data_IF_639509411270
#
_entry.id   IF_639509411270
#
_cell.length_a   1.000
_cell.length_b   1.000
_cell.length_c   1.000
_cell.angle_alpha   90.00
_cell.angle_beta   90.00
_cell.angle_gamma   90.00
#
_symmetry.space_group_name_H-M   'P 1'
#
loop_
_entity.id
_entity.type
_entity.pdbx_description
1 polymer ?
#
# COMPACT_ATOMS: atom_id res chain seq x y z
N UNK A 1 -8.56 -0.14 7.18
CA UNK A 1 -9.46 -1.12 7.08
C UNK A 1 -9.12 -2.41 8.43
N UNK A 2 -10.60 -2.61 8.94
CA UNK A 2 -10.57 -3.34 10.06
C UNK A 2 -11.00 -4.85 9.79
N UNK A 3 -10.47 -6.17 9.70
CA UNK A 3 -10.74 -7.26 9.98
C UNK A 3 -10.93 -8.12 11.45
N UNK A 4 -11.79 -8.23 11.68
CA UNK A 4 -11.98 -8.93 13.10
C UNK A 4 -12.01 -10.66 12.93
N UNK A 5 -11.55 -11.55 13.21
CA UNK A 5 -11.10 -13.19 13.36
C UNK A 5 -12.20 -13.82 14.39
N UNK A 6 -12.67 -14.69 14.27
CA UNK A 6 -12.92 -15.85 15.23
C UNK A 6 -12.06 -16.65 15.83
N UNK A 7 -10.41 -16.01 15.95
CA UNK A 7 -9.37 -17.01 16.13
C UNK A 7 -8.55 -15.86 17.48
N UNK A 8 -8.23 -17.16 18.34
CA UNK A 8 -6.81 -16.36 19.11
C UNK A 8 -5.56 -16.09 17.92
N UNK A 9 -4.70 -14.91 18.83
CA UNK A 9 -3.84 -14.55 18.30
C UNK A 9 -2.40 -15.62 17.49
N UNK A 10 -2.48 -16.63 18.37
CA UNK A 10 -1.14 -17.79 18.07
C UNK A 10 -1.89 -18.80 17.02
N UNK A 11 -3.03 -18.60 16.49
CA UNK A 11 -3.96 -19.67 15.64
C UNK A 11 -4.12 -18.82 14.35
N UNK A 12 -4.37 -17.70 14.65
CA UNK A 12 -4.55 -16.42 13.45
C UNK A 12 -3.16 -16.50 12.75
N UNK A 13 -1.45 -16.40 12.99
CA UNK A 13 -0.46 -16.43 12.74
C UNK A 13 -0.47 -17.30 12.04
N UNK A 14 -0.48 -19.01 12.43
CA UNK A 14 -0.53 -19.67 12.31
C UNK A 14 -0.86 -19.86 10.71
N UNK A 15 -2.69 -20.33 10.57
CA UNK A 15 -3.26 -19.67 9.39
C UNK A 15 -2.56 -18.76 8.21
N UNK A 16 -2.24 -17.68 9.01
CA UNK A 16 -1.71 -16.84 7.93
C UNK A 16 -0.51 -17.55 7.63
N UNK A 17 0.53 -18.19 8.20
CA UNK A 17 1.46 -18.23 7.45
C UNK A 17 1.30 -19.36 6.56
N UNK A 18 0.64 -20.06 6.97
CA UNK A 18 0.46 -21.64 6.28
C UNK A 18 -0.37 -20.76 4.63
N UNK A 19 -1.80 -19.90 4.79
CA UNK A 19 -1.95 -19.61 3.47
C UNK A 19 -1.24 -19.08 2.92
N UNK A 20 -1.03 -18.30 3.45
CA UNK A 20 0.70 -17.27 2.24
C UNK A 20 0.91 -17.74 1.77
N UNK A 21 2.07 -19.32 2.31
CA UNK A 21 2.21 -19.92 1.13
C UNK A 21 1.61 -20.52 0.20
N UNK A 22 0.47 -20.62 0.06
CA UNK A 22 -0.18 -21.04 -1.11
C UNK A 22 -0.65 -20.19 -2.14
N UNK A 23 -0.82 -18.61 -1.07
CA UNK A 23 -0.63 -17.38 -2.08
C UNK A 23 0.75 -16.58 -2.94
N UNK A 24 1.64 -17.12 -2.84
CA UNK A 24 2.72 -16.80 -2.97
C UNK A 24 3.07 -15.02 -2.59
N UNK A 25 2.58 -15.29 -0.98
CA UNK A 25 2.25 -13.94 0.11
C UNK A 25 3.99 -13.95 1.18
N UNK A 26 4.40 -12.95 1.18
CA UNK A 26 5.60 -13.12 1.96
C UNK A 26 4.43 -12.26 3.72
N UNK A 27 4.48 -12.84 4.51
CA UNK A 27 4.30 -12.12 5.96
C UNK A 27 5.21 -11.92 6.65
N UNK A 28 5.60 -10.39 7.10
CA UNK A 28 6.58 -10.10 8.14
C UNK A 28 5.56 -9.60 9.41
N UNK A 29 5.82 -10.41 10.63
CA UNK A 29 5.39 -10.31 11.28
C UNK A 29 6.57 -9.57 13.09
N UNK A 30 6.59 -8.06 13.29
CA UNK A 30 7.47 -7.51 14.65
C UNK A 30 6.45 -6.85 15.26
N UNK A 31 6.40 -7.03 16.88
CA UNK A 31 6.17 -6.64 18.02
C UNK A 31 4.27 -5.98 17.41
N UNK A 32 3.63 -7.45 17.11
CA UNK A 32 2.60 -7.09 16.88
C UNK A 32 1.81 -6.61 15.82
N UNK A 33 3.33 -5.72 15.03
CA UNK A 33 2.57 -5.31 13.36
C UNK A 33 2.87 -6.50 12.53
N UNK A 34 1.98 -6.31 11.45
CA UNK A 34 1.79 -7.29 10.19
C UNK A 34 2.13 -6.17 8.86
N UNK A 35 3.14 -6.89 7.87
CA UNK A 35 3.12 -6.90 6.93
C UNK A 35 2.59 -8.07 6.00
N UNK A 36 2.13 -7.34 5.09
CA UNK A 36 1.10 -8.81 3.81
C UNK A 36 2.28 -8.20 2.47
N UNK A 37 2.94 -8.76 2.19
CA UNK A 37 3.50 -8.43 0.65
C UNK A 37 3.35 -9.12 0.15
N UNK A 38 2.70 -9.28 -1.35
CA UNK A 38 2.66 -9.61 -2.46
C UNK A 38 4.34 -10.32 -3.06
N UNK A 39 5.05 -11.37 -3.41
CA UNK A 39 6.04 -11.79 -3.98
C UNK A 39 6.05 -11.46 -5.30
N UNK A 40 6.86 -10.14 -5.77
CA UNK A 40 7.35 -10.36 -6.87
C UNK A 40 7.63 -11.33 -8.07
N UNK A 41 7.24 -11.40 -9.41
CA UNK A 41 7.70 -12.55 -10.22
C UNK A 41 6.82 -13.80 -10.74
N UNK A 42 6.21 -13.88 -9.80
CA UNK A 42 4.74 -14.75 -9.93
C UNK A 42 3.84 -14.95 -10.77
N UNK A 43 3.58 -13.75 -11.42
CA UNK A 43 2.43 -13.27 -11.87
C UNK A 43 2.52 -12.93 -13.31
N UNK A 44 1.87 -13.04 -14.66
CA UNK A 44 2.19 -13.32 -16.09
C UNK A 44 2.32 -12.55 -16.47
N UNK A 45 0.87 -11.33 -15.99
CA UNK A 45 1.09 -10.07 -16.79
C UNK A 45 1.24 -8.38 -16.04
N UNK A 46 2.31 -7.72 -16.78
CA UNK A 46 2.87 -6.26 -16.67
C UNK A 46 1.63 -5.50 -15.79
N UNK A 47 0.72 -5.96 -15.33
CA UNK A 47 -0.54 -5.57 -14.58
C UNK A 47 -0.01 -5.50 -12.97
N UNK A 48 0.51 -6.39 -12.51
CA UNK A 48 1.78 -6.48 -11.27
C UNK A 48 2.23 -5.76 -10.90
N UNK A 49 2.54 -4.61 -11.18
CA UNK A 49 4.40 -4.11 -11.57
C UNK A 49 4.05 -3.29 -9.98
N UNK A 50 3.56 -2.72 -9.29
CA UNK A 50 3.30 -1.73 -8.12
C UNK A 50 3.56 -2.80 -6.91
N UNK A 51 4.67 -3.24 -6.23
CA UNK A 51 4.22 -3.93 -5.00
C UNK A 51 3.36 -3.37 -3.92
N UNK A 52 2.56 -3.73 -3.79
CA UNK A 52 1.49 -3.37 -2.58
C UNK A 52 2.01 -3.96 -1.45
N UNK A 53 2.00 -3.51 -0.33
CA UNK A 53 1.90 -3.98 0.80
C UNK A 53 0.97 -3.47 2.04
N UNK A 54 0.36 -4.31 2.48
CA UNK A 54 -1.19 -4.07 3.87
C UNK A 54 -0.07 -4.09 5.53
N UNK A 55 0.10 -2.69 5.92
CA UNK A 55 0.26 -2.70 7.42
C UNK A 55 -0.57 -2.87 8.13
N UNK A 56 -0.58 -3.69 9.02
CA UNK A 56 -1.32 -3.50 10.06
C UNK A 56 -0.83 -4.05 11.58
N UNK A 57 -1.75 -3.88 12.24
CA UNK A 57 -1.24 -4.04 13.96
C UNK A 57 -2.46 -4.94 14.52
N UNK A 58 -1.81 -6.17 15.49
CA UNK A 58 -2.85 -6.77 15.91
C UNK A 58 -3.10 -6.64 17.15
N UNK A 59 -4.84 -6.67 17.17
CA UNK A 59 -4.99 -6.23 18.59
C UNK A 59 -6.20 -7.55 19.11
N UNK A 60 -5.78 -7.78 20.36
CA UNK A 60 -6.68 -9.08 21.55
C UNK A 60 -7.72 -8.29 21.42
N UNK A 61 -9.01 -9.29 22.01
CA UNK A 61 -10.09 -8.86 22.11
C UNK A 61 -11.24 -9.80 22.71
N UNK A 62 -10.91 -10.05 23.49
CA UNK A 62 -11.48 -11.41 24.72
C UNK A 62 -10.85 -12.85 23.78
N UNK A 63 -11.98 -13.24 23.32
CA UNK A 63 -12.06 -14.16 22.27
C UNK A 63 -11.69 -14.22 20.70
N UNK A 64 -11.58 -12.70 20.39
CA UNK A 64 -11.12 -12.88 18.88
C UNK A 64 -10.08 -11.71 18.84
N UNK A 65 -9.67 -11.98 17.64
CA UNK A 65 -8.45 -11.00 17.05
C UNK A 65 -8.87 -10.32 16.26
N UNK A 66 -8.12 -8.97 15.86
CA UNK A 66 -8.40 -7.86 15.17
C UNK A 66 -6.91 -7.41 14.62
N UNK A 67 -7.15 -6.99 13.25
CA UNK A 67 -6.19 -7.07 11.76
C UNK A 67 -6.64 -5.35 11.72
N UNK A 68 -6.13 -4.09 12.30
CA UNK A 68 -6.68 -2.90 11.99
C UNK A 68 -4.92 -2.73 11.06
N UNK A 69 -5.30 -2.00 9.75
CA UNK A 69 -4.18 -1.80 8.97
C UNK A 69 -4.55 -0.56 7.65
N UNK A 70 -3.38 -0.78 7.08
CA UNK A 70 -3.50 0.10 5.64
C UNK A 70 -2.94 -0.19 4.33
N UNK A 71 -3.60 -0.03 3.29
CA UNK A 71 -2.38 -0.42 2.09
C UNK A 71 -1.57 0.88 2.26
N UNK A 72 -0.09 0.45 2.12
CA UNK A 72 1.29 0.88 1.36
C UNK A 72 1.32 0.17 0.34
N UNK A 73 2.06 1.37 -0.70
CA UNK A 73 2.78 1.45 -2.03
C UNK A 73 3.96 1.06 -1.48
N UNK A 74 5.10 0.58 -1.97
CA UNK A 74 6.54 0.11 -2.06
C UNK A 74 6.99 1.48 -1.45
N UNK A 75 7.69 1.94 -0.63
CA UNK A 75 8.19 3.21 -0.14
C UNK A 75 8.75 4.18 -1.20
N UNK A 76 9.31 3.74 -2.01
CA UNK A 76 9.81 4.19 -2.75
C UNK A 76 9.16 5.60 -4.16
N UNK A 77 7.48 4.31 -4.20
CA UNK A 77 6.58 5.26 -5.01
C UNK A 77 5.81 6.23 -4.27
N UNK A 78 5.20 6.14 -2.85
CA UNK A 78 5.19 7.01 -1.91
C UNK A 78 5.99 8.15 -1.34
N UNK A 79 7.36 7.71 -1.42
CA UNK A 79 7.98 8.64 -0.96
C UNK A 79 8.62 9.53 -2.09
N UNK A 80 8.34 8.97 -3.24
CA UNK A 80 8.91 9.98 -4.47
C UNK A 80 7.93 11.00 -4.67
N UNK A 81 6.63 10.37 -4.36
CA UNK A 81 4.83 11.21 -5.06
C UNK A 81 4.96 12.40 -4.10
N UNK A 82 5.39 12.21 -3.05
CA UNK A 82 5.48 13.21 -1.63
C UNK A 82 6.54 14.32 -2.12
N UNK A 83 8.11 13.36 -2.09
CA UNK A 83 9.47 14.58 -2.03
C UNK A 83 8.58 15.17 -3.72
N UNK A 84 8.52 15.10 -4.80
CA UNK A 84 7.98 15.57 -5.86
C UNK A 84 6.80 17.03 -5.46
N UNK A 85 5.97 16.36 -5.27
CA UNK A 85 4.57 17.57 -4.41
C UNK A 85 5.45 18.42 -3.92
N UNK A 86 6.26 18.27 -2.34
CA UNK A 86 6.99 19.72 -1.74
C UNK A 86 8.07 20.37 -2.96
N UNK A 87 8.69 19.82 -3.62
CA UNK A 87 9.60 20.38 -4.58
C UNK A 87 8.55 21.14 -5.51
N UNK A 88 7.78 20.74 -6.36
CA UNK A 88 6.89 21.58 -7.27
C UNK A 88 6.57 22.69 -6.72
N UNK A 89 5.67 22.47 -5.25
CA UNK A 89 5.33 23.63 -4.30
C UNK A 89 6.40 24.73 -4.35
N UNK A 90 7.67 24.08 -3.79
CA UNK A 90 9.02 25.18 -3.61
C UNK A 90 9.16 25.92 -4.58
N UNK A 91 9.10 25.16 -5.86
CA UNK A 91 9.62 26.08 -7.08
C UNK A 91 8.51 26.57 -7.53
N UNK A 92 6.99 26.55 -7.35
CA UNK A 92 6.21 27.43 -7.88
C UNK A 92 6.31 28.87 -6.52
N UNK A 93 6.36 28.47 -5.93
CA UNK A 93 6.60 29.94 -4.86
C UNK A 93 7.58 30.62 -4.87
N UNK A 94 8.89 29.94 -5.23
CA UNK A 94 10.06 30.70 -6.30
C UNK A 94 9.29 31.75 -7.62
N UNK A 95 9.11 30.84 -8.14
CA UNK A 95 9.04 31.60 -9.27
C UNK A 95 7.87 32.68 -9.44
N UNK A 96 6.50 32.38 -8.20
CA UNK A 96 5.93 33.51 -7.88
C UNK A 96 6.78 34.42 -7.45
N UNK A 97 7.61 34.44 -6.55
CA UNK A 97 8.06 35.74 -6.24
C UNK A 97 8.90 36.71 -6.98
N UNK A 98 9.54 35.54 -7.96
CA UNK A 98 10.16 36.48 -9.03
C UNK A 98 9.69 36.73 -10.37
N UNK A 99 8.65 36.67 -10.52
CA UNK A 99 7.50 36.71 -11.39
C UNK A 99 7.91 36.09 -13.04
N UNK A 100 7.79 34.70 -13.08
CA UNK A 100 8.77 34.24 -13.97
C UNK A 100 7.62 33.36 -14.13
N UNK A 101 7.03 33.51 -15.48
CA UNK A 101 5.30 33.07 -15.83
C UNK A 101 6.17 31.93 -16.14
N UNK A 102 6.94 31.33 -17.21
CA UNK A 102 7.14 30.48 -18.05
C UNK A 102 7.58 29.20 -16.65
N UNK A 103 7.91 29.46 -16.12
CA UNK A 103 8.00 28.39 -14.72
C UNK A 103 7.07 28.19 -13.92
N UNK A 104 6.21 28.98 -13.88
CA UNK A 104 5.07 28.54 -13.43
C UNK A 104 3.96 27.79 -13.67
N UNK A 105 3.69 27.86 -15.18
CA UNK A 105 3.10 27.24 -16.40
C UNK A 105 3.60 25.69 -16.32
N UNK A 106 5.10 25.62 -16.39
CA UNK A 106 5.56 24.31 -15.97
C UNK A 106 5.36 23.62 -14.67
N UNK A 107 5.39 24.46 -13.83
CA UNK A 107 5.21 24.22 -12.61
C UNK A 107 3.45 23.20 -12.67
N UNK A 108 2.51 24.23 -12.83
CA UNK A 108 0.85 23.50 -13.38
C UNK A 108 1.16 21.92 -13.98
N UNK A 109 2.01 22.44 -15.71
CA UNK A 109 1.58 20.93 -16.11
C UNK A 109 2.11 19.89 -15.30
N UNK A 110 3.49 20.10 -14.75
CA UNK A 110 4.47 18.99 -13.82
C UNK A 110 3.49 18.34 -12.62
N UNK A 111 2.53 19.49 -12.18
CA UNK A 111 1.41 19.14 -11.35
C UNK A 111 0.36 18.05 -11.90
N UNK A 112 -0.06 18.66 -13.41
CA UNK A 112 -0.75 17.85 -13.34
C UNK A 112 -0.80 16.16 -14.09
N UNK A 113 0.42 16.03 -14.50
CA UNK A 113 1.26 15.13 -14.88
C UNK A 113 1.38 14.17 -13.41
N UNK A 114 1.82 14.61 -12.23
CA UNK A 114 1.91 13.86 -11.10
C UNK A 114 0.88 13.59 -10.97
N UNK A 115 -0.54 14.26 -10.59
CA UNK A 115 -2.01 13.93 -10.75
C UNK A 115 -2.24 12.68 -11.41
N UNK A 116 -2.08 12.52 -12.82
CA UNK A 116 -2.11 11.45 -14.03
C UNK A 116 -1.23 10.09 -13.13
N UNK A 117 0.04 10.02 -12.61
CA UNK A 117 0.91 9.17 -11.99
C UNK A 117 -0.07 8.80 -11.09
N UNK A 118 -0.48 9.58 -10.10
CA UNK A 118 -1.21 8.77 -8.70
C UNK A 118 -2.63 8.16 -9.00
N UNK A 119 -3.37 9.05 -10.12
CA UNK A 119 -4.23 8.07 -10.55
C UNK A 119 -4.52 6.20 -11.25
N UNK A 120 -2.83 6.45 -12.09
CA UNK A 120 -2.59 5.55 -12.57
C UNK A 120 -2.01 4.38 -11.60
N UNK A 121 -1.14 4.77 -10.85
CA UNK A 121 -0.75 4.10 -9.77
C UNK A 121 -2.08 3.43 -8.67
N UNK A 122 -2.75 4.00 -8.53
CA UNK A 122 -4.20 3.78 -7.80
C UNK A 122 -5.09 2.64 -8.21
N UNK A 123 -4.94 2.95 -9.44
CA UNK A 123 -6.10 1.89 -10.59
C UNK A 123 -5.18 0.78 -10.69
N UNK A 124 -3.53 0.60 -11.33
CA UNK A 124 -2.96 -0.84 -11.10
C UNK A 124 -2.81 -1.42 -9.93
N UNK A 125 -2.66 -0.52 -8.57
CA UNK A 125 -2.89 -1.10 -7.60
C UNK A 125 -4.27 -1.97 -7.09
N UNK A 126 -5.64 -1.60 -7.67
CA UNK A 126 -6.46 -2.39 -7.02
C UNK A 126 -6.63 -3.84 -7.02
N UNK A 127 -5.83 -4.03 -8.00
CA UNK A 127 -6.06 -6.13 -8.21
C UNK A 127 -4.55 -6.55 -7.47
N UNK A 128 -3.53 -5.91 -7.19
CA UNK A 128 -2.48 -6.60 -6.15
C UNK A 128 -3.32 -6.09 -4.56
N UNK A 129 -4.45 -5.14 -4.23
CA UNK A 129 -5.07 -4.79 -3.20
C UNK A 129 -6.67 -5.28 -2.87
N UNK A 130 -7.25 -6.05 -4.01
CA UNK A 130 -7.68 -6.68 -3.70
C UNK A 130 -7.29 -8.51 -3.38
N UNK A 131 -6.43 -8.78 -3.90
CA UNK A 131 -5.72 -10.11 -3.60
C UNK A 131 -5.29 -10.08 -2.16
N UNK A 132 -5.09 -9.59 -1.98
CA UNK A 132 -4.13 -9.50 0.00
C UNK A 132 -5.65 -9.11 0.77
N UNK A 133 -6.51 -8.55 0.26
CA UNK A 133 -7.92 -8.29 0.79
C UNK A 133 -8.63 -9.78 0.80
N UNK A 134 -8.79 -10.48 -0.12
CA UNK A 134 -9.41 -11.42 -0.34
C UNK A 134 -8.39 -12.67 0.31
N UNK A 135 -7.23 -12.55 0.85
CA UNK A 135 -6.30 -13.30 1.26
C UNK A 135 -6.94 -12.95 3.02
N UNK A 136 -6.78 -12.25 3.40
CA UNK A 136 -7.40 -11.62 4.82
C UNK A 136 -8.44 -11.98 5.29
N UNK A 137 -9.69 -12.02 4.10
CA UNK A 137 -10.85 -12.43 4.65
C UNK A 137 -11.05 -13.64 4.91
N UNK A 138 -10.08 -14.57 3.52
CA UNK A 138 -10.18 -16.24 3.70
C UNK A 138 -9.24 -16.92 5.24
N UNK A 139 -8.59 -16.00 5.82
CA UNK A 139 -8.24 -16.48 7.04
C UNK A 139 -9.25 -16.58 8.41
N UNK A 140 -10.53 -15.83 7.79
CA UNK A 140 -11.47 -16.44 9.20
C UNK A 140 -12.31 -18.07 8.93
N UNK A 141 -12.20 -18.22 7.73
CA UNK A 141 -13.00 -19.29 6.65
C UNK A 141 -11.64 -20.49 7.46
N UNK A 142 -12.67 -21.40 8.12
CA UNK A 142 -11.83 -22.70 9.29
C UNK A 142 -11.59 -23.17 8.95
#
# INVERSE_FOLDING_TARGET
MEFEYNRDKKSLINVMKSKAEKKNLKVGLENDKISITLEQGKFNNGEDAIPVTFKGKLADKSDKCIISGKFTYGFYLYGLVFFAAILIVARFVASAMQKQTDNIILCLVVTVLLAIVIVVVNFKSKKGKAVIEEYLKNLNVR
#
